data_IF_126497655711
#
_entry.id   IF_126497655711
#
_cell.length_a   1.000
_cell.length_b   1.000
_cell.length_c   1.000
_cell.angle_alpha   90.00
_cell.angle_beta   90.00
_cell.angle_gamma   90.00
#
_symmetry.space_group_name_H-M   'P 1'
#
loop_
_entity.id
_entity.type
_entity.pdbx_description
1 polymer ?
#
# COMPACT_ATOMS: atom_id res chain seq x y z
N UNK A 1 10.42 6.53 11.38
CA UNK A 1 9.76 5.28 11.85
C UNK A 1 9.27 4.47 11.13
N UNK A 2 9.06 3.03 11.36
CA UNK A 2 8.40 1.83 10.71
C UNK A 2 7.44 2.72 9.62
N UNK A 3 7.06 2.84 8.45
CA UNK A 3 5.99 3.59 7.35
C UNK A 3 5.97 1.91 6.73
N UNK A 4 4.13 1.55 6.33
CA UNK A 4 3.45 1.39 5.49
C UNK A 4 3.08 2.26 4.57
N UNK A 5 2.98 1.68 3.38
CA UNK A 5 2.69 2.44 1.81
C UNK A 5 1.92 1.40 1.12
N UNK A 6 0.42 2.01 0.85
CA UNK A 6 -0.39 1.05 0.37
C UNK A 6 -0.25 1.62 -0.84
N UNK A 7 -0.19 1.18 -1.93
CA UNK A 7 -0.47 1.47 -3.54
C UNK A 7 -1.12 0.89 -4.32
N UNK A 8 -2.54 1.47 -4.55
CA UNK A 8 -3.48 0.92 -5.78
C UNK A 8 -2.41 1.34 -7.51
N UNK A 9 -2.27 0.29 -7.82
CA UNK A 9 -1.40 0.32 -9.40
C UNK A 9 -2.01 0.80 -10.23
N UNK A 10 -3.89 1.15 -10.04
CA UNK A 10 -4.20 1.41 -11.10
C UNK A 10 -5.03 2.84 -10.53
N UNK A 11 -4.23 3.47 -9.44
CA UNK A 11 -5.13 4.69 -8.95
C UNK A 11 -4.52 6.09 -9.91
N UNK A 12 -5.81 6.76 -10.62
CA UNK A 12 -5.82 7.71 -11.68
C UNK A 12 -6.26 9.09 -10.71
N UNK A 13 -5.90 8.95 -9.08
CA UNK A 13 -5.75 10.43 -8.80
C UNK A 13 -4.25 10.68 -8.19
N UNK A 14 -3.73 9.49 -7.25
CA UNK A 14 -2.54 9.60 -6.86
C UNK A 14 -1.46 8.44 -7.79
N UNK A 15 -0.89 8.77 -8.49
CA UNK A 15 -0.42 7.83 -9.60
C UNK A 15 0.82 6.49 -8.31
N UNK A 16 0.81 5.28 -9.39
CA UNK A 16 1.81 4.39 -8.73
C UNK A 16 2.97 5.05 -8.18
N UNK A 17 3.65 5.82 -9.16
CA UNK A 17 4.97 6.19 -9.03
C UNK A 17 5.04 7.19 -8.05
N UNK A 18 4.57 7.83 -7.65
CA UNK A 18 4.54 8.79 -6.44
C UNK A 18 4.83 8.37 -5.09
N UNK A 19 4.12 6.80 -4.82
CA UNK A 19 4.46 5.89 -3.69
C UNK A 19 5.56 4.90 -3.91
N UNK A 20 5.60 4.85 -5.40
CA UNK A 20 7.43 4.21 -5.37
C UNK A 20 8.53 5.23 -5.37
N UNK A 21 8.21 6.47 -5.40
CA UNK A 21 9.34 7.66 -5.29
C UNK A 21 9.45 7.59 -3.71
N UNK A 22 8.30 7.78 -2.87
CA UNK A 22 7.89 8.03 -0.98
C UNK A 22 8.99 7.27 -1.06
N UNK A 23 8.61 5.48 -1.07
CA UNK A 23 8.98 4.21 -0.54
C UNK A 23 10.82 4.65 -0.95
N UNK A 24 11.30 4.98 -1.65
CA UNK A 24 12.62 4.72 -2.44
C UNK A 24 13.59 6.36 -1.04
N UNK A 25 12.68 7.40 -0.42
CA UNK A 25 13.00 8.05 0.59
C UNK A 25 12.89 8.10 1.39
N UNK A 26 12.44 6.67 2.33
CA UNK A 26 12.09 6.16 3.35
C UNK A 26 12.69 4.97 3.82
N UNK A 27 13.88 4.62 4.52
CA UNK A 27 14.77 3.78 4.57
C UNK A 27 13.85 2.78 5.04
N UNK A 28 12.97 3.19 6.31
CA UNK A 28 12.37 1.84 7.15
C UNK A 28 10.60 1.85 6.47
N UNK A 29 10.40 2.23 5.22
CA UNK A 29 9.56 1.82 4.57
C UNK A 29 8.73 0.36 4.10
N UNK A 30 7.62 -0.23 3.91
CA UNK A 30 7.20 -1.00 3.34
C UNK A 30 6.38 -0.79 2.18
N UNK A 31 6.51 -1.34 0.96
CA UNK A 31 5.52 -0.61 -0.17
C UNK A 31 4.69 -1.86 0.03
N UNK A 32 3.06 -1.70 -0.68
CA UNK A 32 2.76 -3.16 -0.80
C UNK A 32 1.77 -2.77 -2.05
N UNK A 33 1.77 -2.93 -3.03
CA UNK A 33 1.34 -2.82 -4.50
C UNK A 33 -0.02 -3.77 -4.04
N UNK A 34 -1.73 -3.15 -4.59
CA UNK A 34 -2.36 -3.48 -4.68
C UNK A 34 -3.46 -3.28 -6.10
N UNK A 35 -3.61 -4.44 -6.41
CA UNK A 35 -4.68 -4.36 -8.10
C UNK A 35 -6.14 -3.39 -7.69
N UNK A 36 -5.99 -2.05 -7.68
CA UNK A 36 -7.16 -1.90 -7.08
C UNK A 36 -7.37 0.00 -7.67
N UNK A 37 -8.48 0.48 -8.28
CA UNK A 37 -8.65 1.85 -8.68
C UNK A 37 -8.35 2.83 -6.94
N UNK A 38 -8.34 3.89 -7.27
CA UNK A 38 -8.56 5.07 -6.00
C UNK A 38 -9.97 5.04 -5.61
N UNK A 39 -9.60 4.42 -4.27
CA UNK A 39 -10.78 4.19 -3.46
C UNK A 39 -12.54 3.52 -4.18
N UNK A 40 -11.80 2.73 -5.29
CA UNK A 40 -12.58 2.42 -6.42
C UNK A 40 -13.21 0.88 -5.82
N UNK A 41 -14.61 0.29 -6.56
CA UNK A 41 -14.53 -1.44 -5.94
C UNK A 41 -13.61 -2.26 -5.98
N UNK A 42 -13.47 -2.72 -5.01
CA UNK A 42 -12.01 -3.36 -4.70
C UNK A 42 -12.65 -4.89 -5.11
N UNK A 43 -11.68 -5.86 -6.00
CA UNK A 43 -11.49 -7.54 -5.67
C UNK A 43 -11.54 -7.54 -4.09
N UNK A 44 -12.55 -9.05 -4.03
CA UNK A 44 -12.57 -8.45 -2.35
C UNK A 44 -11.03 -9.60 -2.20
N UNK A 45 -10.40 -10.49 -3.13
CA UNK A 45 -8.89 -11.03 -2.97
C UNK A 45 -7.78 -9.68 -2.85
N UNK A 46 -7.78 -8.81 -3.59
CA UNK A 46 -7.07 -7.34 -3.49
C UNK A 46 -7.07 -6.60 -2.10
N UNK A 47 -8.65 -6.82 -1.43
CA UNK A 47 -8.83 -5.86 -0.35
C UNK A 47 -8.37 -6.90 0.94
N UNK A 48 -8.74 -7.94 0.80
CA UNK A 48 -8.56 -9.26 1.59
C UNK A 48 -6.37 -8.92 1.45
N UNK A 49 -5.86 -8.65 0.77
CA UNK A 49 -4.74 -8.90 0.47
C UNK A 49 -4.15 -7.21 1.32
N UNK A 50 -4.77 -5.96 1.21
CA UNK A 50 -4.42 -5.02 1.79
C UNK A 50 -4.64 -5.26 3.20
N UNK A 51 -5.71 -5.12 3.57
CA UNK A 51 -5.78 -5.45 5.08
C UNK A 51 -4.94 -6.48 5.59
N UNK A 52 -4.55 -7.48 5.13
CA UNK A 52 -3.71 -8.24 5.64
C UNK A 52 -2.02 -7.88 5.71
N UNK A 53 -1.89 -7.27 5.00
CA UNK A 53 -0.89 -6.06 5.03
C UNK A 53 -0.75 -5.16 6.19
N UNK A 54 -1.80 -4.01 6.65
CA UNK A 54 -2.07 -3.57 7.60
C UNK A 54 -1.66 -4.35 8.98
N UNK A 55 -2.53 -5.62 9.23
CA UNK A 55 -2.23 -6.54 10.21
C UNK A 55 -1.06 -7.14 10.76
N UNK A 56 -0.27 -7.15 9.61
CA UNK A 56 1.27 -7.93 9.65
C UNK A 56 2.13 -6.51 9.99
N UNK A 57 2.02 -5.65 9.43
CA UNK A 57 3.05 -4.51 9.79
C UNK A 57 2.47 -4.12 11.11
N UNK A 58 1.06 -4.19 11.82
CA UNK A 58 0.63 -3.77 13.54
C UNK A 58 1.57 -4.77 13.90
N UNK A 59 1.41 -5.86 13.73
CA UNK A 59 1.76 -7.22 14.21
C UNK A 59 3.06 -6.69 14.53
N UNK A 60 4.36 -6.47 13.60
CA UNK A 60 5.85 -6.68 13.78
C UNK A 60 6.06 -5.09 14.75
N UNK A 61 5.28 -4.28 14.60
CA UNK A 61 5.69 -3.11 15.36
C UNK A 61 4.81 -2.62 16.30
N UNK A 62 3.79 -3.46 16.74
CA UNK A 62 3.22 -3.21 18.76
C UNK A 62 4.52 -3.27 18.95
#
# INVERSE_FOLDING_TARGET
APTLILQHTRDEVAPPDDSTALAALLPNATLVSIDALHNGPGDPAERAREDDAIVAFLARFR
#
